data_IF_494692368602
#
_entry.id   IF_494692368602
#
_cell.length_a   1.000
_cell.length_b   1.000
_cell.length_c   1.000
_cell.angle_alpha   90.00
_cell.angle_beta   90.00
_cell.angle_gamma   90.00
#
_symmetry.space_group_name_H-M   'P 1'
#
loop_
_entity.id
_entity.type
_entity.pdbx_description
1 polymer ?
#
# COMPACT_ATOMS: atom_id res chain seq x y z
N UNK A 1 -10.62 2.27 2.54
CA UNK A 1 -11.39 2.58 3.12
C UNK A 1 -11.25 4.36 3.39
N UNK A 2 -10.94 5.29 3.32
CA UNK A 2 -10.60 6.07 3.67
C UNK A 2 -11.52 7.29 2.77
N UNK A 3 -11.44 6.86 1.19
CA UNK A 3 -12.34 7.40 0.42
C UNK A 3 -13.43 7.33 0.63
N UNK A 4 -14.48 6.17 1.60
CA UNK A 4 -16.09 5.75 1.54
C UNK A 4 -16.43 7.10 3.07
N UNK A 5 -15.05 7.19 4.23
CA UNK A 5 -14.78 8.39 5.32
C UNK A 5 -14.83 9.66 4.93
N UNK A 6 -13.94 10.24 3.72
CA UNK A 6 -13.42 11.19 3.60
C UNK A 6 -13.73 12.09 2.20
N UNK A 7 -15.04 11.36 1.43
CA UNK A 7 -15.46 11.91 0.28
C UNK A 7 -14.58 11.51 -0.88
N UNK A 8 -12.95 10.53 -0.68
CA UNK A 8 -12.25 10.25 -1.78
C UNK A 8 -11.16 11.10 -1.31
N UNK A 9 -11.30 12.37 -0.60
CA UNK A 9 -9.98 13.34 -0.42
C UNK A 9 -8.66 12.73 -0.07
N UNK A 10 -8.44 12.43 1.09
CA UNK A 10 -6.93 11.70 0.72
C UNK A 10 -6.66 10.47 -0.91
N UNK A 11 -7.45 9.62 -1.01
CA UNK A 11 -7.61 9.08 -2.59
C UNK A 11 -6.81 10.27 -3.75
N UNK A 12 -7.56 11.38 -3.97
CA UNK A 12 -7.09 12.12 -5.27
C UNK A 12 -5.94 12.91 -4.66
N UNK A 13 -5.03 12.71 -3.40
CA UNK A 13 -3.98 13.36 -3.25
C UNK A 13 -2.96 12.15 -3.54
N UNK A 14 -3.20 11.09 -3.53
CA UNK A 14 -2.51 9.93 -3.91
C UNK A 14 -2.13 9.57 -5.43
N UNK A 15 -3.45 10.46 -6.65
CA UNK A 15 -3.59 10.22 -7.31
C UNK A 15 -3.22 11.25 -8.42
N UNK A 16 -3.45 12.43 -7.70
CA UNK A 16 -2.85 13.70 -8.72
C UNK A 16 -2.14 14.43 -7.67
N UNK A 17 -1.96 14.37 -6.48
CA UNK A 17 -0.74 15.55 -5.55
C UNK A 17 0.33 14.77 -5.03
N UNK A 18 1.10 15.32 -3.81
CA UNK A 18 1.89 14.95 -3.40
C UNK A 18 1.15 14.56 -2.30
N UNK A 19 1.17 13.46 -1.51
CA UNK A 19 0.31 12.85 -0.49
C UNK A 19 1.59 12.92 0.47
N UNK A 20 3.06 13.16 0.80
CA UNK A 20 3.66 13.32 1.59
C UNK A 20 3.89 14.73 1.38
N UNK A 21 3.70 15.47 1.32
CA UNK A 21 3.22 17.14 1.30
C UNK A 21 2.02 17.69 2.03
N UNK A 22 1.19 17.13 1.53
CA UNK A 22 -0.49 16.97 1.77
C UNK A 22 -0.39 15.99 3.50
N UNK A 23 0.39 15.11 4.00
CA UNK A 23 0.61 14.82 5.26
C UNK A 23 1.37 15.00 6.31
N UNK A 24 2.19 15.70 5.52
CA UNK A 24 3.28 16.90 5.82
C UNK A 24 2.70 18.55 6.42
N UNK A 25 1.57 18.76 5.76
CA UNK A 25 0.29 20.21 6.36
C UNK A 25 -0.09 19.66 7.52
N UNK A 26 -1.11 18.11 7.32
CA UNK A 26 -1.69 17.52 8.32
C UNK A 26 -1.40 17.40 9.69
N UNK A 27 0.29 16.36 9.29
CA UNK A 27 0.85 16.39 10.96
C UNK A 27 1.42 17.89 11.30
N UNK A 28 1.60 18.86 10.48
CA UNK A 28 2.35 20.40 10.73
C UNK A 28 3.74 19.96 11.03
N UNK A 29 4.56 19.13 10.24
CA UNK A 29 5.72 18.61 10.22
C UNK A 29 6.87 19.78 9.15
N UNK A 30 7.94 19.88 9.84
CA UNK A 30 8.95 20.56 8.96
C UNK A 30 9.34 20.68 7.85
N UNK A 31 9.38 19.05 6.96
CA UNK A 31 9.84 18.77 6.10
C UNK A 31 9.15 17.59 5.57
N UNK A 32 9.03 17.50 3.75
CA UNK A 32 8.89 16.31 3.49
C UNK A 32 8.98 15.02 3.50
N UNK A 33 10.63 14.46 4.39
CA UNK A 33 11.11 13.63 4.28
C UNK A 33 10.31 12.63 6.14
N UNK A 34 10.13 13.91 6.93
CA UNK A 34 9.15 13.61 7.93
C UNK A 34 8.27 12.95 7.88
N UNK A 35 7.57 13.61 7.09
CA UNK A 35 6.46 13.16 6.74
C UNK A 35 6.04 11.63 5.94
N UNK A 36 7.35 11.43 4.84
CA UNK A 36 7.11 10.52 4.40
C UNK A 36 7.76 9.28 5.66
N UNK A 37 8.32 9.63 6.89
CA UNK A 37 8.79 8.76 7.76
C UNK A 37 7.00 8.89 8.88
N UNK A 38 6.88 9.54 8.73
CA UNK A 38 5.45 9.88 10.27
C UNK A 38 4.67 8.76 9.58
N UNK A 39 4.36 9.26 8.71
CA UNK A 39 3.16 7.95 7.56
C UNK A 39 3.08 6.43 7.80
N UNK A 40 4.46 6.07 7.74
CA UNK A 40 4.70 5.18 7.60
C UNK A 40 4.73 4.65 9.07
N UNK A 41 5.24 5.11 9.89
CA UNK A 41 5.55 4.92 10.91
C UNK A 41 4.10 4.93 11.83
N UNK A 42 3.58 5.66 12.20
CA UNK A 42 2.31 5.34 12.29
C UNK A 42 1.05 4.14 11.80
N UNK A 43 2.15 3.75 10.45
CA UNK A 43 0.28 2.70 9.65
C UNK A 43 1.39 1.30 10.13
N UNK A 44 2.78 1.51 10.93
CA UNK A 44 3.59 0.37 11.32
C UNK A 44 3.30 0.33 12.78
N UNK A 45 2.54 1.41 13.59
CA UNK A 45 1.69 1.28 15.23
C UNK A 45 3.12 1.62 16.07
N UNK A 46 3.80 2.85 15.49
CA UNK A 46 4.84 2.88 16.44
C UNK A 46 4.12 3.88 17.30
N UNK A 47 4.69 3.56 18.31
CA UNK A 47 4.43 4.56 19.96
C UNK A 47 4.88 6.25 19.86
N UNK A 48 4.50 6.99 20.53
CA UNK A 48 4.60 7.97 20.67
C UNK A 48 6.44 8.46 20.91
N UNK A 49 6.95 7.73 21.72
CA UNK A 49 8.12 7.48 21.74
C UNK A 49 9.33 8.31 20.45
N UNK A 50 8.74 6.93 19.60
CA UNK A 50 9.06 7.00 18.50
C UNK A 50 8.93 7.84 17.19
N UNK A 51 7.39 8.10 17.90
CA UNK A 51 6.97 9.63 16.45
C UNK A 51 7.50 10.88 17.34
N UNK A 52 7.89 11.13 18.10
CA UNK A 52 8.22 12.18 18.83
C UNK A 52 9.66 12.11 18.17
N UNK A 53 10.77 11.32 17.86
CA UNK A 53 11.66 11.25 17.60
C UNK A 53 12.14 11.80 16.35
N UNK A 54 10.95 11.84 15.30
CA UNK A 54 10.88 11.92 13.83
C UNK A 54 11.22 13.72 13.93
N UNK A 55 10.94 14.19 14.80
CA UNK A 55 11.06 15.92 15.11
C UNK A 55 11.79 16.35 16.31
N UNK A 56 12.97 15.44 16.21
CA UNK A 56 14.20 15.23 17.42
C UNK A 56 13.39 15.58 18.83
N UNK A 57 12.26 15.07 19.17
CA UNK A 57 11.56 15.28 20.50
C UNK A 57 11.25 14.36 21.36
N UNK A 58 10.49 14.29 22.20
CA UNK A 58 10.23 13.03 23.09
C UNK A 58 9.16 12.54 23.08
N UNK A 59 8.54 11.73 23.80
CA UNK A 59 7.19 11.09 24.03
C UNK A 59 5.85 12.02 23.90
N UNK A 60 6.20 13.11 24.36
CA UNK A 60 4.91 14.12 24.37
C UNK A 60 4.67 14.73 23.79
N UNK A 61 6.10 14.85 22.46
CA UNK A 61 5.66 15.82 21.40
C UNK A 61 5.36 14.74 20.52
N UNK A 62 5.25 13.57 20.06
CA UNK A 62 4.98 12.54 19.37
C UNK A 62 3.44 12.02 19.74
N UNK A 63 3.02 12.36 21.18
CA UNK A 63 1.48 12.25 21.34
C UNK A 63 0.67 13.35 20.19
N UNK A 64 1.70 14.54 20.58
CA UNK A 64 1.22 16.24 19.97
C UNK A 64 0.88 15.84 18.01
N UNK A 65 2.09 15.10 18.08
CA UNK A 65 1.90 15.24 16.57
C UNK A 65 0.75 14.17 16.19
N UNK A 66 0.82 13.39 16.87
CA UNK A 66 -0.38 12.00 16.62
C UNK A 66 -1.58 13.15 16.63
N UNK A 67 -2.22 13.74 17.86
CA UNK A 67 -3.79 14.52 17.75
C UNK A 67 -3.76 15.33 17.26
N UNK A 68 -2.69 16.21 16.35
CA UNK A 68 -2.87 17.24 15.55
C UNK A 68 -3.24 16.31 14.20
N UNK A 69 -2.32 15.24 13.68
CA UNK A 69 -2.78 14.79 12.48
C UNK A 69 -4.15 13.85 12.38
N UNK A 70 -4.39 13.14 13.19
CA UNK A 70 -5.63 12.78 13.92
C UNK A 70 -7.35 13.94 13.29
N UNK A 71 -6.51 15.42 14.23
CA UNK A 71 -7.44 16.39 14.08
C UNK A 71 -7.56 16.87 12.85
N UNK A 72 -6.83 16.90 11.87
CA UNK A 72 -7.30 16.98 10.43
C UNK A 72 -7.03 15.73 9.58
N UNK A 73 -7.33 14.87 9.88
CA UNK A 73 -7.67 12.99 9.22
C UNK A 73 -8.03 12.95 10.08
N UNK A 74 -10.06 13.29 10.32
CA UNK A 74 -10.97 11.99 11.53
C UNK A 74 -11.26 10.81 10.64
N UNK A 75 -11.23 10.66 9.08
CA UNK A 75 -11.28 9.40 8.58
C UNK A 75 -10.30 8.45 9.34
N UNK A 76 -9.11 8.99 9.51
CA UNK A 76 -8.00 8.28 9.85
C UNK A 76 -8.06 7.80 11.23
N UNK A 77 -8.19 8.36 12.01
CA UNK A 77 -9.01 8.63 13.62
C UNK A 77 -9.43 7.37 13.61
N UNK A 78 -11.04 7.36 13.01
CA UNK A 78 -11.94 6.83 12.83
C UNK A 78 -11.60 4.95 12.09
N UNK A 79 -10.38 5.02 10.92
CA UNK A 79 -9.97 3.80 10.71
C UNK A 79 -9.05 2.98 11.83
N UNK A 80 -8.83 3.85 12.56
CA UNK A 80 -7.64 3.32 13.78
C UNK A 80 -8.21 3.15 15.03
N UNK A 81 -8.95 3.48 15.05
CA UNK A 81 -10.58 3.49 16.42
C UNK A 81 -11.04 1.96 15.71
N UNK A 82 -11.68 1.76 14.39
CA UNK A 82 -12.23 0.40 14.10
C UNK A 82 -10.85 -0.94 14.17
N UNK A 83 -9.91 -0.35 13.70
CA UNK A 83 -9.03 -1.85 13.89
C UNK A 83 -9.07 -1.61 15.31
N UNK A 84 -8.43 -0.99 16.08
CA UNK A 84 -8.23 -0.98 17.31
C UNK A 84 -9.78 -1.87 17.92
N UNK A 85 -11.12 -1.92 18.14
CA UNK A 85 -12.04 -2.63 18.16
C UNK A 85 -12.37 -4.12 17.78
N UNK A 86 -11.21 -4.00 16.99
CA UNK A 86 -10.73 -5.46 16.45
C UNK A 86 -9.81 -6.63 17.15
N UNK A 87 -9.10 -5.76 18.28
CA UNK A 87 -8.39 -6.27 18.80
C UNK A 87 -8.47 -7.43 20.07
N UNK A 88 -9.88 -6.97 20.57
CA UNK A 88 -10.56 -7.69 21.58
C UNK A 88 -10.69 -8.86 20.87
N UNK A 89 -11.39 -9.03 19.69
CA UNK A 89 -11.31 -10.47 19.25
C UNK A 89 -10.72 -11.23 18.67
N UNK A 90 -8.66 -10.80 18.60
CA UNK A 90 -7.91 -11.48 18.39
C UNK A 90 -7.50 -11.41 16.67
N UNK A 91 -8.37 -10.81 16.05
CA UNK A 91 -8.24 -11.57 14.49
C UNK A 91 -9.12 -10.15 13.77
N UNK A 92 -8.67 -9.71 12.26
CA UNK A 92 -8.74 -8.64 11.83
C UNK A 92 -9.56 -9.48 10.79
N UNK A 93 -10.45 -9.04 9.49
CA UNK A 93 -11.08 -9.50 8.27
C UNK A 93 -10.15 -8.75 7.15
N UNK A 94 -9.27 -9.59 6.51
CA UNK A 94 -8.55 -9.03 5.31
C UNK A 94 -9.80 -8.95 4.21
N UNK A 95 -9.18 -7.86 3.03
CA UNK A 95 -10.22 -7.50 1.91
C UNK A 95 -10.07 -8.98 1.29
N UNK A 96 -9.82 -9.98 0.94
CA UNK A 96 -10.60 -11.19 0.52
C UNK A 96 -11.49 -12.06 1.52
N UNK A 97 -11.35 -11.17 2.72
CA UNK A 97 -12.54 -12.28 3.80
C UNK A 97 -11.79 -12.99 4.73
N UNK A 98 -10.76 -13.29 4.25
CA UNK A 98 -9.74 -14.01 5.62
C UNK A 98 -9.68 -13.55 6.84
N UNK A 99 -9.26 -14.04 7.77
CA UNK A 99 -9.26 -14.10 9.11
C UNK A 99 -7.71 -13.90 9.63
N UNK A 100 -7.00 -12.92 9.83
CA UNK A 100 -5.93 -12.67 10.18
C UNK A 100 -5.67 -12.28 11.30
N UNK A 101 -5.18 -13.52 12.29
CA UNK A 101 -4.86 -13.34 13.71
C UNK A 101 -4.01 -12.40 13.95
N UNK A 102 -4.40 -11.82 15.27
CA UNK A 102 -3.34 -10.30 15.64
C UNK A 102 -2.08 -10.97 16.67
N UNK A 103 -1.51 -10.29 16.56
CA UNK A 103 -0.11 -10.64 17.49
C UNK A 103 -0.03 -9.64 18.77
N UNK A 104 -0.74 -8.44 18.00
CA UNK A 104 -0.40 -7.48 19.10
C UNK A 104 -0.94 -6.18 18.44
N UNK A 105 -2.18 -5.41 19.78
CA UNK A 105 -2.62 -3.79 19.62
C UNK A 105 -1.85 -3.56 18.51
N UNK A 106 -0.54 -2.74 18.61
CA UNK A 106 0.24 -2.22 17.81
C UNK A 106 0.20 -2.45 16.66
N UNK A 107 0.34 -3.69 16.19
CA UNK A 107 0.42 -4.27 14.74
C UNK A 107 -0.59 -4.20 14.41
N UNK A 108 -1.89 -4.11 14.76
CA UNK A 108 -3.25 -4.71 13.99
C UNK A 108 -3.59 -3.90 12.99
N UNK A 109 -3.24 -2.51 12.70
CA UNK A 109 -2.98 -1.65 11.48
C UNK A 109 -2.17 -2.20 10.22
N UNK A 110 -1.08 -2.33 10.83
CA UNK A 110 -0.36 -3.39 9.56
C UNK A 110 -0.56 -4.09 9.21
N UNK A 111 -0.89 -5.41 9.88
CA UNK A 111 -1.58 -6.66 9.42
C UNK A 111 -2.70 -6.84 8.90
N UNK A 112 -3.41 -5.81 8.95
CA UNK A 112 -4.82 -5.34 7.97
C UNK A 112 -4.17 -4.55 6.46
N UNK A 113 -3.07 -3.65 6.86
CA UNK A 113 -2.57 -3.64 5.61
C UNK A 113 -1.62 -4.14 4.58
N UNK A 114 -1.28 -4.68 5.53
CA UNK A 114 0.27 -6.13 4.84
C UNK A 114 -0.57 -7.21 4.02
N UNK A 115 -2.16 -7.80 5.04
CA UNK A 115 -3.00 -8.44 4.11
C UNK A 115 -3.46 -8.38 3.37
N UNK A 116 -3.82 -6.89 3.16
CA UNK A 116 -4.73 -6.18 1.87
C UNK A 116 -3.70 -6.31 0.85
N UNK A 117 -2.45 -5.84 1.14
CA UNK A 117 -1.29 -5.74 -0.42
C UNK A 117 -1.10 -7.24 -0.53
N UNK A 118 -0.59 -8.07 0.26
CA UNK A 118 -0.04 -9.15 -0.02
C UNK A 118 -1.43 -9.89 -0.72
N UNK A 119 -2.85 -9.98 -0.75
CA UNK A 119 -3.86 -10.41 -1.29
C UNK A 119 -3.66 -9.84 -2.68
N UNK A 120 -4.08 -8.54 -3.03
CA UNK A 120 -4.01 -8.10 -4.35
C UNK A 120 -2.55 -8.16 -5.19
N UNK A 121 -1.03 -8.27 -4.45
CA UNK A 121 0.01 -8.74 -5.41
C UNK A 121 -0.13 -9.84 -5.70
N UNK A 122 -0.68 -11.21 -4.61
CA UNK A 122 -0.88 -12.52 -5.21
C UNK A 122 -1.82 -13.04 -6.20
N UNK A 123 -2.80 -11.95 -6.29
CA UNK A 123 -4.04 -12.06 -7.14
C UNK A 123 -3.28 -11.44 -8.78
N UNK A 124 -2.80 -10.57 -8.43
CA UNK A 124 -2.21 -9.92 -9.51
C UNK A 124 -1.18 -10.28 -10.29
N UNK A 125 0.22 -11.29 -9.60
CA UNK A 125 1.05 -12.68 -10.39
C UNK A 125 0.08 -13.23 -10.82
N UNK A 126 -0.86 -13.86 -10.46
CA UNK A 126 -2.21 -14.93 -11.28
C UNK A 126 -2.77 -14.67 -12.17
N UNK A 127 -3.27 -13.24 -11.77
CA UNK A 127 -3.90 -12.77 -13.24
C UNK A 127 -2.45 -12.74 -14.79
N UNK A 128 -1.25 -12.22 -14.61
CA UNK A 128 -0.51 -11.87 -15.46
C UNK A 128 -0.04 -13.20 -16.16
N UNK A 129 0.12 -14.39 -14.66
CA UNK A 129 0.35 -15.83 -15.43
C UNK A 129 -1.24 -16.74 -16.66
N UNK A 130 -2.25 -16.40 -15.66
CA UNK A 130 -3.04 -16.74 -16.36
C UNK A 130 -3.68 -15.96 -18.22
N UNK A 131 -3.41 -14.68 -17.97
CA UNK A 131 -3.46 -13.45 -19.05
C UNK A 131 -2.18 -13.75 -19.93
N UNK A 132 -1.04 -14.18 -19.72
CA UNK A 132 0.08 -15.22 -20.93
C UNK A 132 -0.38 -16.27 -20.92
N UNK A 133 -1.04 -17.05 -20.45
CA UNK A 133 -1.59 -18.69 -20.60
C UNK A 133 -2.52 -18.46 -21.70
N UNK A 134 -3.38 -17.63 -21.71
CA UNK A 134 -4.49 -17.51 -22.51
C UNK A 134 -4.14 -17.24 -23.95
N UNK A 135 -2.98 -16.02 -23.98
CA UNK A 135 -2.76 -15.62 -25.14
C UNK A 135 -1.51 -16.54 -26.08
N UNK A 136 -1.13 -17.62 -24.88
CA UNK A 136 0.05 -18.73 -25.75
C UNK A 136 1.35 -18.07 -25.67
N UNK A 137 1.81 -17.13 -24.74
CA UNK A 137 2.61 -16.44 -24.64
C UNK A 137 3.59 -17.10 -23.47
N UNK A 138 3.15 -18.00 -22.79
CA UNK A 138 3.97 -18.60 -21.60
C UNK A 138 4.64 -19.26 -21.88
N UNK A 139 5.78 -19.72 -22.71
CA UNK A 139 6.65 -20.16 -23.76
C UNK A 139 7.69 -19.42 -23.52
N UNK A 140 7.63 -18.14 -24.47
CA UNK A 140 8.10 -16.52 -24.77
C UNK A 140 8.27 -15.54 -23.52
N UNK A 141 7.16 -15.98 -22.37
CA UNK A 141 7.14 -14.69 -21.24
C UNK A 141 6.58 -15.68 -19.57
N UNK A 142 7.60 -15.40 -18.85
CA UNK A 142 7.50 -15.94 -17.91
C UNK A 142 7.86 -15.90 -16.70
N UNK A 143 7.16 -15.46 -15.53
CA UNK A 143 7.34 -15.08 -14.10
C UNK A 143 8.99 -15.82 -13.23
N UNK A 144 10.25 -14.65 -13.23
CA UNK A 144 11.38 -15.67 -12.72
C UNK A 144 11.71 -15.31 -11.25
N UNK A 145 11.03 -14.01 -10.67
CA UNK A 145 10.85 -13.76 -9.25
C UNK A 145 9.87 -12.24 -8.89
N UNK A 146 9.19 -12.58 -7.66
CA UNK A 146 8.37 -11.54 -7.03
C UNK A 146 8.88 -11.41 -5.76
N UNK A 147 8.93 -9.94 -5.25
CA UNK A 147 9.56 -9.10 -4.58
C UNK A 147 8.51 -8.64 -4.12
N UNK A 148 7.70 -8.70 -2.91
CA UNK A 148 6.86 -7.43 -2.06
C UNK A 148 5.79 -7.15 -3.08
N UNK A 149 5.89 -6.27 -4.38
CA UNK A 149 4.96 -5.08 -5.11
C UNK A 149 5.61 -5.52 -6.20
N UNK A 150 6.94 -5.70 -6.39
CA UNK A 150 7.61 -6.16 -7.88
C UNK A 150 7.45 -7.82 -8.28
N UNK A 151 7.32 -7.36 -9.99
CA UNK A 151 7.54 -9.02 -10.46
C UNK A 151 8.44 -8.45 -11.54
N UNK A 152 9.20 -9.87 -11.79
CA UNK A 152 10.26 -9.58 -12.70
C UNK A 152 9.92 -10.99 -13.68
N UNK A 153 9.99 -10.41 -14.86
CA UNK A 153 8.94 -11.50 -16.06
C UNK A 153 10.48 -11.56 -17.11
N UNK A 154 10.96 -12.81 -17.45
CA UNK A 154 11.58 -12.82 -18.75
C UNK A 154 10.85 -12.63 -19.67
N UNK A 155 11.06 -11.37 -20.84
CA UNK A 155 10.28 -11.59 -22.26
C UNK A 155 11.03 -12.17 -22.87
N UNK A 156 10.65 -12.24 -24.04
CA UNK A 156 11.06 -12.30 -25.72
C UNK A 156 11.37 -11.25 -26.34
N UNK A 157 12.35 -11.02 -26.62
CA UNK A 157 12.86 -9.84 -27.48
C UNK A 157 11.45 -9.00 -28.26
N UNK A 158 11.08 -8.16 -28.59
CA UNK A 158 10.25 -7.53 -29.32
C UNK A 158 8.59 -7.48 -28.64
N UNK A 159 8.43 -8.00 -27.15
CA UNK A 159 7.24 -8.26 -26.33
C UNK A 159 7.40 -7.62 -25.04
N UNK A 160 8.09 -6.64 -24.80
CA UNK A 160 8.45 -6.14 -23.51
C UNK A 160 7.43 -4.84 -23.12
N UNK A 161 6.78 -4.18 -24.43
CA UNK A 161 6.13 -3.24 -24.16
C UNK A 161 4.46 -3.63 -23.97
N UNK A 162 4.51 -5.24 -24.83
CA UNK A 162 3.05 -5.57 -24.81
C UNK A 162 2.90 -6.58 -23.65
N UNK A 163 4.26 -6.66 -22.86
CA UNK A 163 3.84 -7.56 -21.54
C UNK A 163 3.68 -6.43 -20.72
N UNK A 164 4.58 -5.30 -20.70
CA UNK A 164 4.19 -3.96 -19.16
C UNK A 164 2.85 -3.84 -19.19
N UNK A 165 2.15 -3.64 -20.61
CA UNK A 165 0.97 -2.95 -20.98
C UNK A 165 -0.09 -4.42 -20.20
N UNK A 166 0.29 -5.36 -20.39
CA UNK A 166 -0.98 -6.67 -19.82
C UNK A 166 -0.64 -6.33 -18.22
N UNK A 167 1.18 -6.22 -17.74
CA UNK A 167 0.89 -6.19 -16.23
C UNK A 167 0.06 -5.30 -15.60
N UNK A 168 0.15 -4.09 -16.07
CA UNK A 168 -0.90 -3.04 -15.77
C UNK A 168 -2.51 -3.35 -15.68
N UNK A 169 -2.99 -4.01 -17.16
CA UNK A 169 -4.16 -4.14 -17.14
C UNK A 169 -4.68 -4.87 -16.42
N UNK A 170 -3.79 -6.18 -15.80
CA UNK A 170 -4.14 -6.97 -14.68
C UNK A 170 -4.40 -6.53 -13.43
N UNK A 171 -3.66 -5.32 -13.19
CA UNK A 171 -3.83 -4.30 -11.98
C UNK A 171 -4.60 -3.89 -11.64
N UNK A 172 -4.83 -3.15 -12.52
CA UNK A 172 -6.92 -2.86 -13.17
C UNK A 172 -7.46 -3.56 -12.44
N UNK A 173 -7.99 -5.08 -13.35
CA UNK A 173 -8.82 -6.21 -13.27
C UNK A 173 -8.56 -6.18 -11.41
N UNK A 174 -7.66 -6.43 -11.01
CA UNK A 174 -7.15 -6.67 -9.40
C UNK A 174 -8.09 -5.56 -8.80
N UNK A 175 -8.23 -4.18 -9.05
CA UNK A 175 -8.61 -3.59 -8.17
C UNK A 175 -10.07 -3.75 -8.08
N UNK A 176 -10.45 -3.90 -9.33
CA UNK A 176 -12.20 -3.91 -9.27
C UNK A 176 -12.32 -5.68 -8.79
N UNK A 177 -11.75 -6.50 -9.08
CA UNK A 177 -12.07 -8.08 -8.07
C UNK A 177 -12.29 -7.46 -6.34
N UNK A 178 -11.44 -6.59 -6.30
CA UNK A 178 -11.56 -6.43 -4.54
C UNK A 178 -11.97 -5.15 -4.55
N UNK A 179 -12.91 -4.48 -5.63
CA UNK A 179 -13.57 -3.55 -5.46
C UNK A 179 -13.48 -2.24 -4.39
N UNK A 180 -11.59 -1.50 -5.21
CA UNK A 180 -10.51 -0.90 -4.40
C UNK A 180 -11.19 0.11 -5.10
N UNK A 181 -11.64 1.38 -4.08
CA UNK A 181 -12.12 2.54 -5.08
C UNK A 181 -11.40 3.58 -5.58
N UNK A 182 -9.78 3.46 -5.77
CA UNK A 182 -9.32 3.82 -6.34
C UNK A 182 -8.52 2.66 -7.17
N UNK A 183 -8.22 3.42 -8.39
CA UNK A 183 -7.83 2.74 -9.76
C UNK A 183 -6.03 2.68 -8.71
N UNK A 184 -5.68 0.47 -9.34
CA UNK A 184 -4.60 0.14 -9.03
C UNK A 184 -3.82 0.04 -10.39
N UNK A 185 -2.75 0.30 -10.83
CA UNK A 185 -1.80 0.45 -12.00
C UNK A 185 -0.37 0.26 -11.40
N UNK A 186 -0.02 -0.65 -12.18
CA UNK A 186 1.63 -0.38 -12.24
C UNK A 186 2.17 -0.24 -13.69
N UNK A 187 4.06 0.64 -13.12
CA UNK A 187 4.37 0.87 -14.15
C UNK A 187 5.74 -0.10 -14.69
N UNK A 188 6.16 -0.33 -15.56
CA UNK A 188 7.03 -0.82 -15.85
C UNK A 188 8.28 -0.19 -16.61
N UNK A 189 9.51 -1.17 -16.43
CA UNK A 189 10.58 -0.70 -17.09
C UNK A 189 11.27 -2.12 -17.85
N UNK A 190 12.34 -2.47 -18.85
CA UNK A 190 12.94 -3.18 -19.12
C UNK A 190 14.52 -3.15 -19.44
N UNK A 191 14.97 -4.45 -19.41
CA UNK A 191 16.61 -3.96 -19.33
C UNK A 191 17.13 -5.48 -19.83
N UNK A 192 18.13 -5.63 -20.28
CA UNK A 192 19.04 -7.05 -20.42
C UNK A 192 18.97 -7.92 -18.53
N UNK A 193 19.22 -7.26 -18.29
CA UNK A 193 19.54 -7.46 -16.57
C UNK A 193 18.25 -6.73 -15.58
N UNK A 194 18.29 -7.45 -14.38
CA UNK A 194 17.49 -6.66 -13.04
C UNK A 194 17.70 -5.57 -12.79
N UNK A 195 19.28 -5.35 -12.54
CA UNK A 195 19.80 -4.29 -12.71
C UNK A 195 19.74 -3.17 -13.76
N UNK A 196 19.20 -3.12 -14.67
CA UNK A 196 18.61 -2.38 -15.96
C UNK A 196 17.61 -1.99 -15.74
N UNK A 197 16.60 -3.02 -15.09
CA UNK A 197 14.93 -2.52 -14.89
C UNK A 197 14.43 -2.28 -13.22
N UNK A 198 15.46 -2.34 -12.78
CA UNK A 198 15.25 -1.81 -11.26
C UNK A 198 15.59 -0.97 -10.28
#
# INVERSE_FOLDING_TARGET
YLSFTDGGAYARQILKGDIHTFNQKAAGLETRDQAKTYIYALCYGAGDAMMGKIVGGNAKDGKKLKEKFFKSMPAFQELQNGVQSAVSRGWLKSIDGRRVKLRSAHSALNALLQSAAGCVSKRWICLIDEELKARGLDKDCYMVAWVHDEVQIAVKEGLEDYVGHLTGSCAKKVGEEFKIQIPIDSEFSFGQTWADSH
#
